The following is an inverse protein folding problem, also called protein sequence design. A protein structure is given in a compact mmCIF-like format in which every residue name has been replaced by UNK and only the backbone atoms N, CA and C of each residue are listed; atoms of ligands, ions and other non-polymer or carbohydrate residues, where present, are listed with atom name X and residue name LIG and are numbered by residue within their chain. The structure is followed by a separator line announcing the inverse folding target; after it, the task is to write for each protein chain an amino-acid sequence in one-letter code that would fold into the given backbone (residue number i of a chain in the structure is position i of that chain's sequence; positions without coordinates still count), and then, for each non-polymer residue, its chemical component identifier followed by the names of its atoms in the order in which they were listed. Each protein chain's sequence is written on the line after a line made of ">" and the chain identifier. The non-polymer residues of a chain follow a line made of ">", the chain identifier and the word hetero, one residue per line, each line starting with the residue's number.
data_IF_703589266066
#
_entry.id   IF_703589266066
#
_cell.length_a   1.000
_cell.length_b   1.000
_cell.length_c   1.000
_cell.angle_alpha   90.00
_cell.angle_beta   90.00
_cell.angle_gamma   90.00
#
_symmetry.space_group_name_H-M   'P 1'
#
loop_
_entity.id
_entity.type
_entity.pdbx_description
1 polymer ?
#
# COMPACT_ATOMS: atom_id res chain seq x y z
N UNK A 1 1.86 -9.89 12.54
CA UNK A 1 1.18 -10.02 11.25
C UNK A 1 0.19 -9.05 11.52
N UNK A 2 -0.28 -8.01 10.86
CA UNK A 2 -1.31 -7.22 10.84
C UNK A 2 -2.74 -7.42 10.48
N UNK A 3 -3.80 -7.32 11.26
CA UNK A 3 -5.07 -7.74 11.10
C UNK A 3 -5.74 -6.85 9.65
N UNK A 4 -6.50 -7.62 8.99
CA UNK A 4 -6.84 -7.07 7.91
C UNK A 4 -7.63 -5.97 8.06
N UNK A 5 -8.57 -5.72 8.93
CA UNK A 5 -9.00 -4.64 9.93
C UNK A 5 -8.73 -3.18 9.86
N UNK A 6 -7.36 -3.60 10.70
CA UNK A 6 -6.40 -2.74 11.37
C UNK A 6 -6.11 -1.95 10.00
N UNK A 7 -5.92 -2.38 9.13
CA UNK A 7 -5.00 -1.62 7.59
C UNK A 7 -6.48 -1.24 6.98
N UNK A 8 -7.55 -1.78 6.94
CA UNK A 8 -8.90 -1.64 6.63
C UNK A 8 -9.42 0.13 7.15
N UNK A 9 -9.26 -0.25 8.42
CA UNK A 9 -9.45 1.09 9.24
C UNK A 9 -8.19 2.43 9.22
N UNK A 10 -7.27 2.07 9.29
CA UNK A 10 -6.29 3.00 8.94
C UNK A 10 -5.92 3.62 7.57
N UNK A 11 -6.31 2.53 6.25
CA UNK A 11 -6.29 2.78 4.76
C UNK A 11 -7.28 4.10 4.35
N UNK A 12 -8.47 3.68 5.02
CA UNK A 12 -9.99 4.50 5.24
C UNK A 12 -9.59 6.06 5.73
N UNK A 13 -8.71 6.33 6.66
CA UNK A 13 -8.27 7.67 7.21
C UNK A 13 -7.91 8.82 5.94
N UNK A 14 -7.46 7.62 5.16
CA UNK A 14 -6.44 8.24 3.68
C UNK A 14 -7.11 8.09 2.81
N UNK A 15 -8.66 7.86 2.53
CA UNK A 15 -8.96 7.64 1.35
C UNK A 15 -9.12 6.40 0.65
N UNK A 16 -8.62 5.42 1.03
CA UNK A 16 -8.10 4.43 0.23
C UNK A 16 -8.99 3.40 1.03
N UNK A 17 -9.38 2.13 0.65
CA UNK A 17 -10.44 1.05 0.33
C UNK A 17 -9.73 0.14 0.32
N UNK A 18 -9.92 -1.08 1.10
CA UNK A 18 -9.73 -2.48 0.97
C UNK A 18 -10.45 -3.51 0.61
N UNK A 19 -10.30 -4.47 -0.62
CA UNK A 19 -11.44 -5.60 -0.45
C UNK A 19 -10.88 -6.44 -1.28
N UNK A 20 -11.49 -7.78 -0.28
CA UNK A 20 -11.01 -9.34 -1.04
C UNK A 20 -11.26 -9.44 -2.34
N UNK A 21 -10.57 -9.76 -3.24
CA UNK A 21 -11.09 -10.10 -4.30
C UNK A 21 -10.24 -11.53 -4.90
N UNK A 22 -10.90 -13.12 -4.69
CA UNK A 22 -10.93 -14.31 -5.34
C UNK A 22 -9.80 -14.47 -3.80
N UNK A 23 -8.92 -14.52 -3.96
CA UNK A 23 -7.69 -15.25 -3.18
C UNK A 23 -6.64 -14.11 -2.62
N UNK A 24 -6.61 -13.11 -3.08
CA UNK A 24 -6.22 -12.01 -2.75
C UNK A 24 -6.81 -10.85 -2.25
N UNK A 25 -6.09 -9.88 -2.28
CA UNK A 25 -6.73 -8.46 -1.67
C UNK A 25 -6.43 -7.37 -2.75
N UNK A 26 -7.10 -6.45 -3.21
CA UNK A 26 -7.18 -4.91 -4.00
C UNK A 26 -7.46 -4.01 -3.40
N UNK A 27 -6.75 -2.72 -3.36
CA UNK A 27 -7.00 -1.63 -2.74
C UNK A 27 -7.35 -0.36 -3.92
N UNK A 28 -8.39 0.44 -3.89
CA UNK A 28 -8.65 1.41 -4.49
C UNK A 28 -8.85 3.07 -3.90
N UNK A 29 -8.31 4.07 -4.30
CA UNK A 29 -8.34 5.53 -3.84
C UNK A 29 -9.21 5.97 -4.90
N UNK A 30 -9.88 7.38 -4.16
CA UNK A 30 -10.99 7.93 -5.07
C UNK A 30 -10.27 8.80 -6.44
N UNK A 31 -10.46 7.92 -7.74
CA UNK A 31 -10.21 8.59 -9.01
C UNK A 31 -8.74 7.76 -9.49
N UNK A 32 -8.97 6.73 -8.96
CA UNK A 32 -7.67 5.57 -9.46
C UNK A 32 -8.44 4.64 -9.43
N UNK A 33 -8.12 3.51 -10.66
CA UNK A 33 -8.40 1.97 -10.79
C UNK A 33 -7.99 1.33 -9.73
N UNK A 34 -8.53 0.33 -9.16
CA UNK A 34 -8.15 -0.50 -8.31
C UNK A 34 -6.55 -1.25 -8.65
N UNK A 35 -6.24 -1.61 -7.68
CA UNK A 35 -4.23 -2.00 -7.94
C UNK A 35 -5.37 -3.91 -8.34
N UNK A 36 -4.22 -4.56 -8.50
CA UNK A 36 -4.06 -5.96 -9.27
C UNK A 36 -4.58 -7.05 -7.46
N UNK A 37 -5.04 -7.96 -8.03
CA UNK A 37 -5.07 -8.63 -6.66
C UNK A 37 -3.54 -9.48 -6.09
N UNK A 38 -3.47 -9.26 -5.17
CA UNK A 38 -2.06 -9.16 -4.50
C UNK A 38 -2.41 -9.77 -2.91
N UNK A 39 -0.94 -10.59 -2.19
CA UNK A 39 -1.50 -10.84 -0.74
C UNK A 39 -1.38 -9.71 -0.13
N UNK A 40 -2.01 -9.91 1.46
CA UNK A 40 -2.21 -8.18 2.39
C UNK A 40 -1.07 -7.47 2.27
N UNK A 41 -0.54 -8.33 2.53
CA UNK A 41 1.24 -7.77 2.81
C UNK A 41 1.65 -6.83 1.39
N UNK A 42 1.22 -7.35 0.51
CA UNK A 42 1.39 -6.63 -1.29
C UNK A 42 0.51 -5.18 -0.76
N UNK A 43 -0.64 -5.58 -0.50
CA UNK A 43 -1.45 -4.65 -0.35
C UNK A 43 -1.02 -3.30 0.48
N UNK A 44 -1.03 -4.17 1.81
CA UNK A 44 -0.09 -2.20 2.61
C UNK A 44 0.93 -2.22 2.31
N UNK A 45 1.98 -2.43 1.45
CA UNK A 45 3.21 -2.23 0.81
C UNK A 45 2.50 -1.02 -0.06
N UNK A 46 1.92 -1.00 -1.04
CA UNK A 46 1.07 -0.61 -1.86
C UNK A 46 0.42 0.65 -1.41
N UNK A 47 -0.40 0.70 -0.81
CA UNK A 47 -1.04 1.48 0.32
C UNK A 47 -0.23 2.70 1.04
N UNK A 48 0.83 2.10 1.74
CA UNK A 48 1.94 2.64 2.22
C UNK A 48 2.52 3.90 1.98
N UNK A 49 2.96 3.22 0.46
CA UNK A 49 4.06 3.79 -0.90
C UNK A 49 2.63 5.02 -1.23
N UNK A 50 1.20 4.67 -1.98
CA UNK A 50 0.67 5.75 -2.00
C UNK A 50 0.42 6.77 -1.00
N UNK A 51 0.39 6.83 0.36
CA UNK A 51 -0.01 7.34 1.14
C UNK A 51 1.11 8.09 1.27
N UNK A 52 2.49 7.92 1.79
CA UNK A 52 3.29 8.37 1.35
C UNK A 52 4.53 8.94 0.38
N UNK A 53 4.05 8.96 -0.93
CA UNK A 53 4.42 9.70 -1.75
C UNK A 53 5.55 9.12 -2.45
N UNK A 54 5.38 7.42 -2.54
CA UNK A 54 6.76 6.56 -3.08
C UNK A 54 8.07 7.08 -2.45
N UNK A 55 7.78 7.64 -1.00
CA UNK A 55 9.16 7.79 -0.24
C UNK A 55 9.88 6.88 0.37
N UNK A 56 8.80 5.72 0.14
CA UNK A 56 10.07 3.94 0.46
C UNK A 56 10.78 3.94 -0.44
N UNK A 57 10.82 4.12 -2.08
CA UNK A 57 11.76 4.07 -3.25
C UNK A 57 12.87 4.87 -2.98
N UNK A 58 12.17 6.50 -2.53
CA UNK A 58 13.27 7.70 -1.86
C UNK A 58 14.34 7.61 -1.10
N UNK A 59 13.52 6.63 0.25
CA UNK A 59 14.36 6.33 1.25
C UNK A 59 15.47 5.23 0.87
N UNK A 60 14.89 4.38 -0.24
CA UNK A 60 16.23 3.12 -0.40
C UNK A 60 17.16 3.85 -1.48
N UNK A 61 17.06 4.67 -2.45
CA UNK A 61 17.71 5.22 -3.58
C UNK A 61 18.84 6.31 -2.69
N UNK A 62 18.34 7.38 -1.26
CA UNK A 62 19.10 7.87 -0.75
C UNK A 62 20.19 6.92 -0.10
N UNK A 63 19.29 6.05 0.27
CA UNK A 63 20.79 5.00 1.09
C UNK A 63 21.76 4.20 0.26
N UNK A 64 21.26 4.25 -0.81
CA UNK A 64 22.11 3.67 -1.99
C UNK A 64 23.10 4.42 -2.84
N UNK A 65 22.74 5.89 -3.00
CA UNK A 65 23.73 7.01 -3.57
C UNK A 65 24.77 7.26 -2.13
N UNK A 66 24.40 6.83 -1.08
CA UNK A 66 25.18 7.09 -0.12
C UNK A 66 26.63 6.52 0.30
N UNK A 67 26.60 5.47 -0.40
CA UNK A 67 27.57 4.22 -0.60
C UNK A 67 28.71 4.19 -1.94
N UNK A 68 28.46 5.59 -2.29
CA UNK A 68 29.65 5.94 -3.57
C UNK A 68 30.10 6.96 -3.25
#
# INVERSE_FOLDING_TARGET
>A
MFKVNEIKSWAGKYGVSVKKQGEGYVWFSEGKEPSASCSIEDVVEQIFNHITGDKYKQHQKDYKSNES
#
